data_IF_604435816764
#
_entry.id   IF_604435816764
#
_cell.length_a   1.000
_cell.length_b   1.000
_cell.length_c   1.000
_cell.angle_alpha   90.00
_cell.angle_beta   90.00
_cell.angle_gamma   90.00
#
_symmetry.space_group_name_H-M   'P 1'
#
loop_
_entity.id
_entity.type
_entity.pdbx_description
1 polymer ?
#
# COMPACT_ATOMS: atom_id res chain seq x y z
N UNK A 1 27.24 20.14 -19.91
CA UNK A 1 25.56 20.01 -18.94
C UNK A 1 24.79 18.82 -19.24
N UNK A 2 24.77 18.48 -21.22
CA UNK A 2 23.26 17.60 -21.29
C UNK A 2 23.64 16.48 -21.35
N UNK A 3 25.15 15.86 -20.87
CA UNK A 3 25.50 14.80 -20.17
C UNK A 3 24.88 14.79 -18.84
N UNK A 4 25.23 15.77 -17.98
CA UNK A 4 24.50 15.57 -16.49
C UNK A 4 23.23 15.58 -16.21
N UNK A 5 22.33 15.76 -17.05
CA UNK A 5 21.26 15.65 -17.03
C UNK A 5 20.62 13.86 -17.39
N UNK A 6 21.06 13.15 -18.03
CA UNK A 6 20.93 11.94 -18.19
C UNK A 6 21.16 10.84 -17.07
N UNK A 7 22.86 11.32 -16.72
CA UNK A 7 23.01 10.89 -15.38
C UNK A 7 22.14 11.11 -14.06
N UNK A 8 21.47 12.19 -13.93
CA UNK A 8 20.64 12.07 -13.10
C UNK A 8 19.41 11.90 -12.72
N UNK A 9 18.69 11.50 -14.04
CA UNK A 9 17.41 10.98 -14.45
C UNK A 9 17.73 9.38 -14.12
N UNK A 10 18.84 8.48 -15.08
CA UNK A 10 19.59 7.55 -14.69
C UNK A 10 19.49 7.08 -13.19
N UNK A 11 20.39 7.95 -12.51
CA UNK A 11 20.30 7.72 -10.85
C UNK A 11 18.86 7.45 -10.17
N UNK A 12 17.89 8.66 -10.41
CA UNK A 12 16.59 8.56 -10.08
C UNK A 12 15.55 7.29 -9.93
N UNK A 13 16.15 6.75 -11.40
CA UNK A 13 15.21 5.84 -12.46
C UNK A 13 15.61 4.23 -11.20
N UNK A 14 16.69 3.97 -11.08
CA UNK A 14 17.15 3.22 -10.32
C UNK A 14 16.86 3.36 -9.10
N UNK A 15 16.88 4.20 -8.26
CA UNK A 15 16.28 4.71 -7.33
C UNK A 15 14.88 4.33 -6.78
N UNK A 16 13.77 4.77 -7.54
CA UNK A 16 12.65 4.28 -7.78
C UNK A 16 12.64 2.94 -7.92
N UNK A 17 13.13 2.01 -8.38
CA UNK A 17 13.27 0.78 -8.39
C UNK A 17 13.63 -0.46 -7.01
N UNK A 18 14.49 0.59 -6.45
CA UNK A 18 15.00 -0.01 -5.05
C UNK A 18 13.59 0.42 -4.21
N UNK A 19 13.01 1.31 -3.88
CA UNK A 19 11.43 1.47 -3.63
C UNK A 19 11.12 -0.09 -4.12
N UNK A 20 10.67 -1.00 -3.62
CA UNK A 20 10.21 -2.23 -3.79
C UNK A 20 8.96 -2.03 -4.52
N UNK A 21 8.69 -3.21 -5.10
CA UNK A 21 7.17 -3.52 -5.46
C UNK A 21 5.78 -2.80 -4.51
N UNK A 22 4.78 -2.60 -4.71
CA UNK A 22 3.95 -2.79 -4.03
C UNK A 22 3.54 -3.87 -3.24
N UNK A 23 4.18 -4.09 -2.12
CA UNK A 23 3.75 -5.53 -1.54
C UNK A 23 2.95 -4.88 -0.70
N UNK A 24 1.58 -5.59 -1.65
CA UNK A 24 0.31 -6.09 -1.20
C UNK A 24 0.62 -6.89 0.34
N UNK A 25 0.11 -6.58 1.55
CA UNK A 25 0.01 -7.51 2.45
C UNK A 25 -0.18 -9.01 2.54
N UNK A 26 0.81 -9.80 2.38
CA UNK A 26 0.82 -10.87 2.03
C UNK A 26 -0.55 -11.81 2.22
N UNK A 27 -1.33 -11.40 3.17
CA UNK A 27 -2.87 -11.87 3.12
C UNK A 27 -3.30 -10.55 4.01
N UNK A 28 -4.59 -10.04 3.86
CA UNK A 28 -4.77 -9.98 4.88
C UNK A 28 -5.02 -10.62 5.88
N UNK A 29 -4.32 -10.18 7.97
CA UNK A 29 -4.37 -11.24 8.94
C UNK A 29 -6.07 -10.96 9.12
N UNK A 30 -6.59 -12.01 8.99
CA UNK A 30 -7.86 -12.58 9.30
C UNK A 30 -8.17 -11.84 11.05
N UNK A 31 -7.19 -12.68 11.63
CA UNK A 31 -7.18 -11.88 13.26
C UNK A 31 -7.37 -10.40 13.41
N UNK A 32 -7.52 -9.33 12.37
CA UNK A 32 -7.47 -7.86 12.95
C UNK A 32 -8.38 -7.41 11.67
N UNK A 33 -8.82 -8.27 10.71
CA UNK A 33 -9.41 -7.71 9.66
C UNK A 33 -11.15 -7.68 9.95
N UNK A 34 -11.57 -6.45 9.54
CA UNK A 34 -12.94 -5.81 10.15
C UNK A 34 -13.45 -6.01 11.73
N UNK A 35 -11.79 -5.58 12.52
CA UNK A 35 -12.36 -5.54 13.70
C UNK A 35 -11.83 -3.92 14.21
N UNK A 36 -12.26 -3.41 15.09
CA UNK A 36 -11.44 -2.03 15.97
C UNK A 36 -10.08 -2.27 16.34
N UNK A 37 -9.33 -1.04 16.57
CA UNK A 37 -8.19 -1.14 17.20
C UNK A 37 -8.45 -1.85 18.81
N UNK A 38 -9.40 -2.37 19.15
CA UNK A 38 -9.80 -3.16 20.60
C UNK A 38 -9.95 -4.34 20.10
N UNK A 39 -10.20 -5.21 19.10
CA UNK A 39 -10.31 -6.30 18.67
C UNK A 39 -12.21 -6.19 18.48
N UNK A 40 -12.67 -5.41 18.66
CA UNK A 40 -14.33 -5.61 18.39
C UNK A 40 -15.13 -5.40 16.97
N UNK A 41 -15.62 -6.37 16.72
CA UNK A 41 -16.33 -6.33 15.21
C UNK A 41 -16.60 -4.72 14.94
N UNK A 42 -16.22 -3.97 13.77
CA UNK A 42 -16.45 -3.16 13.12
C UNK A 42 -18.14 -3.09 12.53
N UNK A 43 -18.48 -2.67 13.57
CA UNK A 43 -20.30 -2.45 13.17
C UNK A 43 -20.99 -1.43 12.29
N UNK A 44 -21.83 -1.80 11.33
CA UNK A 44 -22.47 -0.16 10.53
C UNK A 44 -21.44 -0.30 9.13
N UNK A 45 -19.99 -1.40 9.11
CA UNK A 45 -19.31 -0.75 7.86
C UNK A 45 -19.76 -1.53 6.42
N UNK A 46 -20.43 -2.90 7.21
CA UNK A 46 -20.87 -3.73 5.72
C UNK A 46 -22.62 -3.90 5.75
N UNK A 47 -23.29 -2.79 6.31
CA UNK A 47 -24.97 -3.02 6.24
C UNK A 47 -25.33 -2.59 4.93
N UNK A 48 -25.66 -3.22 4.01
CA UNK A 48 -26.04 -3.07 2.46
C UNK A 48 -27.31 -2.49 2.86
N UNK A 49 -28.03 -1.50 2.43
CA UNK A 49 -29.29 -1.35 2.40
C UNK A 49 -30.13 -2.65 2.06
N UNK A 50 -30.69 -2.70 2.92
CA UNK A 50 -31.64 -3.77 2.95
C UNK A 50 -32.89 -3.41 1.79
N UNK A 51 -33.14 -4.50 0.48
CA UNK A 51 -34.01 -4.59 0.02
C UNK A 51 -35.82 -3.49 -0.05
#
# INVERSE_FOLDING_TARGET
MKFSVFFVVTLLALSLVACGKPTAPESASSDNYGTTHEGKPAEGRNELPGK
#
